data_IF_859110844774
#
_entry.id   IF_859110844774
#
_cell.length_a   1.000
_cell.length_b   1.000
_cell.length_c   1.000
_cell.angle_alpha   90.00
_cell.angle_beta   90.00
_cell.angle_gamma   90.00
#
_symmetry.space_group_name_H-M   'P 1'
#
loop_
_entity.id
_entity.type
_entity.pdbx_description
1 polymer ?
#
# COMPACT_ATOMS: atom_id res chain seq x y z
N UNK A 1 18.33 -2.83 20.90
CA UNK A 1 18.38 -2.92 19.35
C UNK A 1 16.87 -3.96 18.58
N UNK A 2 15.71 -3.24 18.78
CA UNK A 2 14.30 -4.15 18.04
C UNK A 2 15.30 -3.99 16.69
N UNK A 3 15.20 -5.45 16.45
CA UNK A 3 15.12 -5.62 14.61
C UNK A 3 13.79 -4.74 13.73
N UNK A 4 14.20 -4.57 12.92
CA UNK A 4 13.18 -3.41 12.42
C UNK A 4 12.66 -4.79 11.48
N UNK A 5 11.03 -5.00 11.52
CA UNK A 5 10.61 -6.28 11.04
C UNK A 5 10.66 -5.93 9.29
N UNK A 6 11.13 -5.29 8.56
CA UNK A 6 12.06 -5.34 7.30
C UNK A 6 14.06 -5.27 7.50
N UNK A 7 14.22 -5.58 8.31
CA UNK A 7 15.71 -6.22 8.14
C UNK A 7 16.07 -6.79 7.67
N UNK A 8 15.89 -6.53 6.18
CA UNK A 8 16.36 -7.84 5.11
C UNK A 8 15.82 -7.73 3.69
N UNK A 9 14.62 -6.50 3.94
CA UNK A 9 13.94 -6.64 2.64
C UNK A 9 14.19 -4.71 2.42
N UNK A 10 14.87 -3.86 2.59
CA UNK A 10 15.62 -2.33 2.38
C UNK A 10 15.95 -2.49 0.77
N UNK A 11 16.29 -3.56 0.49
CA UNK A 11 16.79 -3.35 -1.14
C UNK A 11 15.76 -4.05 -1.97
N UNK A 12 14.40 -4.21 -2.07
CA UNK A 12 13.85 -5.46 -2.63
C UNK A 12 12.26 -4.40 -3.12
N UNK A 13 11.93 -4.76 -4.03
CA UNK A 13 10.26 -4.51 -4.76
C UNK A 13 9.50 -4.89 -3.53
N UNK A 14 8.17 -4.54 -2.83
CA UNK A 14 7.49 -5.34 -2.49
C UNK A 14 5.83 -4.65 -2.79
N UNK A 15 5.06 -5.78 -2.66
CA UNK A 15 3.72 -5.52 -2.97
C UNK A 15 3.08 -5.21 -1.72
N UNK A 16 2.18 -4.32 -1.12
CA UNK A 16 1.26 -4.34 -0.34
C UNK A 16 -0.06 -4.38 -0.29
N UNK A 17 -0.76 -5.56 -0.23
CA UNK A 17 -2.31 -6.01 -0.97
C UNK A 17 -3.17 -5.73 0.54
N UNK A 18 -4.08 -4.47 0.78
CA UNK A 18 -4.76 -4.84 1.03
C UNK A 18 -6.31 -4.55 0.27
N UNK A 19 -7.57 -3.82 1.03
CA UNK A 19 -8.49 -3.15 -0.35
C UNK A 19 -8.21 -2.35 -1.35
N UNK A 20 -6.98 -1.55 -1.07
CA UNK A 20 -6.20 -1.05 -1.51
C UNK A 20 -4.86 -1.36 -1.70
N UNK A 21 -4.33 -1.39 -2.89
CA UNK A 21 -2.89 -1.92 -2.94
C UNK A 21 -1.20 -0.72 -3.36
N UNK A 22 -0.71 -0.98 -2.89
CA UNK A 22 0.98 -0.23 -3.23
C UNK A 22 2.10 -1.00 -2.81
N UNK A 23 2.99 -0.51 -3.95
CA UNK A 23 4.07 -0.83 -4.05
C UNK A 23 5.16 -0.14 -3.30
N UNK A 24 6.30 -0.67 -2.45
CA UNK A 24 7.33 -0.13 -1.89
C UNK A 24 9.05 -0.32 -2.63
N UNK A 25 9.33 0.14 -2.74
CA UNK A 25 10.71 0.33 -3.36
C UNK A 25 11.67 0.93 -1.98
N UNK A 26 12.54 0.24 -1.82
CA UNK A 26 13.56 0.61 -0.41
C UNK A 26 13.05 0.54 0.58
N UNK A 27 12.01 0.23 1.15
CA UNK A 27 11.32 0.23 2.24
C UNK A 27 10.10 1.79 1.97
N UNK A 28 10.13 2.32 1.31
CA UNK A 28 9.37 3.91 1.21
C UNK A 28 8.07 3.40 -0.42
N UNK A 29 7.04 3.91 -0.16
CA UNK A 29 5.96 3.90 -1.15
C UNK A 29 6.88 4.77 -2.41
N UNK A 30 6.81 3.24 -3.23
CA UNK A 30 6.75 4.22 -4.71
C UNK A 30 5.85 5.10 -5.38
N UNK A 31 5.98 6.17 -5.74
CA UNK A 31 5.45 7.06 -6.35
C UNK A 31 4.93 7.29 -7.32
N UNK A 32 3.50 7.88 -7.99
CA UNK A 32 3.22 7.79 -9.02
C UNK A 32 3.86 8.42 -9.99
N UNK A 33 4.44 7.91 -11.32
CA UNK A 33 5.48 8.50 -12.57
C UNK A 33 4.35 8.67 -13.29
N UNK A 34 3.21 9.35 -13.34
CA UNK A 34 2.26 9.19 -14.70
C UNK A 34 0.79 10.10 -14.02
N UNK A 35 0.20 10.74 -14.54
CA UNK A 35 -1.32 10.92 -14.13
C UNK A 35 -1.90 10.45 -13.29
N UNK A 36 -2.34 10.69 -12.07
CA UNK A 36 -3.10 10.35 -10.81
C UNK A 36 -4.75 10.90 -11.76
N UNK A 37 -5.38 9.81 -11.49
CA UNK A 37 -6.96 10.88 -11.28
C UNK A 37 -7.33 10.36 -9.73
N UNK A 38 -7.66 11.82 -9.13
CA UNK A 38 -8.11 11.84 -7.86
C UNK A 38 -9.55 12.43 -8.26
N UNK A 39 -10.53 11.52 -8.02
CA UNK A 39 -12.33 11.96 -8.02
C UNK A 39 -12.64 12.46 -9.42
N UNK A 40 -12.15 12.09 -10.43
CA UNK A 40 -12.09 12.48 -11.59
C UNK A 40 -11.57 13.75 -11.94
N UNK A 41 -10.52 14.25 -11.39
CA UNK A 41 -9.79 14.94 -11.52
C UNK A 41 -8.39 14.73 -11.97
N UNK A 42 -8.03 14.77 -13.27
CA UNK A 42 -6.13 14.75 -13.13
C UNK A 42 -5.56 15.34 -12.87
N UNK A 43 -4.61 14.78 -12.04
CA UNK A 43 -3.27 15.41 -11.15
C UNK A 43 -2.06 14.66 -11.84
N UNK A 44 -0.91 15.67 -11.00
CA UNK A 44 0.50 15.30 -11.56
C UNK A 44 1.17 15.42 -10.29
N UNK A 45 0.09 15.10 -9.23
CA UNK A 45 0.79 14.84 -8.16
C UNK A 45 1.97 13.59 -7.76
N UNK A 46 2.39 13.53 -7.74
CA UNK A 46 3.41 12.75 -6.98
C UNK A 46 3.03 12.01 -6.06
N UNK A 47 2.12 11.20 -5.69
CA UNK A 47 1.61 10.65 -4.23
C UNK A 47 1.64 8.91 -4.70
N UNK A 48 1.88 8.30 -3.52
CA UNK A 48 1.51 6.59 -3.74
C UNK A 48 1.20 6.10 -5.01
N UNK A 49 1.68 5.53 -5.58
CA UNK A 49 0.84 4.64 -6.50
C UNK A 49 0.24 3.46 -6.03
N UNK A 50 -1.31 3.93 -5.98
CA UNK A 50 -2.12 3.35 -5.38
C UNK A 50 -3.52 2.46 -5.99
N UNK A 51 -3.44 1.27 -6.58
CA UNK A 51 -4.48 0.69 -7.07
C UNK A 51 -5.92 0.29 -6.03
N UNK A 52 -6.36 0.07 -6.63
CA UNK A 52 -7.97 0.39 -5.75
C UNK A 52 -8.32 -1.15 -6.69
N UNK A 53 -8.96 -2.25 -5.87
CA UNK A 53 -9.51 -3.33 -6.34
C UNK A 53 -10.55 -3.49 -5.49
N UNK A 54 -12.09 -4.08 -6.02
CA UNK A 54 -13.14 -4.50 -5.47
C UNK A 54 -13.10 -5.94 -4.92
N UNK A 55 -11.99 -5.94 -4.22
CA UNK A 55 -11.95 -7.17 -3.38
C UNK A 55 -11.74 -7.44 -1.62
N UNK A 56 -12.96 -6.84 -1.02
CA UNK A 56 -13.16 -6.76 0.17
C UNK A 56 -13.99 -7.62 0.47
N UNK A 57 -14.20 -7.98 1.99
CA UNK A 57 -14.85 -9.60 3.05
C UNK A 57 -16.54 -9.23 2.39
N UNK A 58 -16.79 -7.85 2.30
CA UNK A 58 -18.24 -7.70 2.56
C UNK A 58 -18.65 -7.73 0.57
N UNK A 59 -17.57 -7.75 -0.14
CA UNK A 59 -18.05 -8.30 -1.65
C UNK A 59 -19.21 -9.16 -1.57
N UNK A 60 -19.97 -9.05 -2.16
CA UNK A 60 -21.69 -10.03 -2.88
C UNK A 60 -21.28 -10.64 -3.72
N UNK A 61 -22.15 -11.88 -3.43
CA UNK A 61 -21.68 -13.25 -4.37
C UNK A 61 -23.20 -13.74 -4.56
N UNK A 62 -23.51 -13.87 -5.87
CA UNK A 62 -24.86 -13.95 -6.21
C UNK A 62 -24.36 -15.72 -6.71
N UNK A 63 -25.08 -16.74 -5.86
CA UNK A 63 -24.75 -18.06 -5.82
C UNK A 63 -25.82 -18.60 -7.55
N UNK A 64 -26.81 -17.87 -7.72
CA UNK A 64 -27.56 -18.14 -8.88
C UNK A 64 -26.43 -18.26 -10.03
N UNK A 65 -26.20 -16.96 -10.04
CA UNK A 65 -25.44 -16.77 -11.83
C UNK A 65 -23.81 -16.47 -11.22
N UNK A 66 -23.06 -16.74 -10.30
CA UNK A 66 -22.20 -16.92 -9.82
C UNK A 66 -21.02 -15.85 -9.79
N UNK A 67 -22.05 -14.64 -10.20
CA UNK A 67 -21.29 -13.23 -10.30
C UNK A 67 -20.73 -12.31 -8.51
N UNK A 68 -19.47 -12.61 -8.77
CA UNK A 68 -18.59 -11.81 -7.87
C UNK A 68 -18.54 -10.36 -7.84
N UNK A 69 -19.20 -9.37 -6.99
CA UNK A 69 -18.79 -7.83 -7.11
C UNK A 69 -19.95 -7.26 -8.20
N UNK A 70 -19.75 -5.70 -8.54
CA UNK A 70 -18.96 -5.17 -7.69
C UNK A 70 -19.61 -4.37 -6.27
N UNK A 71 -21.11 -5.03 -6.35
CA UNK A 71 -21.83 -4.39 -4.93
C UNK A 71 -21.28 -4.89 -3.64
N UNK A 72 -21.10 -4.25 -2.68
CA UNK A 72 -20.73 -4.57 -1.26
C UNK A 72 -21.44 -4.15 -0.35
N UNK A 73 -21.41 -5.05 0.81
CA UNK A 73 -22.57 -4.73 1.89
C UNK A 73 -21.57 -3.84 2.81
N UNK A 74 -20.30 -3.77 2.66
CA UNK A 74 -19.53 -2.87 3.16
C UNK A 74 -19.46 -2.73 4.93
N UNK A 75 -19.56 -1.39 5.72
CA UNK A 75 -19.27 -1.96 7.11
C UNK A 75 -20.94 -2.53 7.72
N UNK A 76 -21.70 -3.08 6.68
CA UNK A 76 -22.77 -3.52 7.05
C UNK A 76 -22.45 -5.19 7.15
N UNK A 77 -21.38 -5.72 7.18
CA UNK A 77 -21.21 -6.86 6.89
C UNK A 77 -21.12 -7.54 7.97
N UNK A 78 -21.47 -6.94 9.21
CA UNK A 78 -21.75 -7.73 10.66
C UNK A 78 -23.47 -8.27 10.67
N UNK A 79 -24.01 -7.43 9.77
CA UNK A 79 -25.31 -7.31 10.19
C UNK A 79 -26.16 -8.52 8.83
N UNK A 80 -25.33 -8.08 7.82
CA UNK A 80 -25.95 -9.03 6.41
C UNK A 80 -25.19 -10.03 6.20
N UNK A 81 -23.42 -10.70 6.07
CA UNK A 81 -22.95 -11.45 5.99
C UNK A 81 -24.06 -12.65 6.68
N UNK A 82 -23.93 -13.56 5.71
CA UNK A 82 -24.48 -15.00 6.42
C UNK A 82 -24.23 -15.75 7.39
N UNK A 83 -22.58 -15.79 7.38
CA UNK A 83 -22.09 -16.21 8.86
C UNK A 83 -22.23 -15.18 10.01
N UNK A 84 -22.96 -14.27 10.36
CA UNK A 84 -23.97 -13.36 11.02
C UNK A 84 -25.01 -13.93 11.02
N UNK A 85 -25.81 -14.56 10.25
CA UNK A 85 -27.52 -14.36 10.68
C UNK A 85 -27.79 -13.48 9.25
N UNK A 86 -26.79 -12.93 8.55
CA UNK A 86 -27.61 -12.10 7.22
C UNK A 86 -28.14 -13.00 6.25
N UNK A 87 -28.54 -12.20 5.37
CA UNK A 87 -29.15 -12.82 4.32
C UNK A 87 -28.44 -13.19 2.89
N UNK A 88 -27.51 -12.19 3.11
CA UNK A 88 -26.69 -11.57 1.99
C UNK A 88 -25.09 -12.88 1.77
N UNK A 89 -24.78 -13.63 1.05
CA UNK A 89 -23.53 -14.15 0.50
C UNK A 89 -22.38 -13.32 -0.29
N UNK A 90 -21.50 -13.42 1.05
CA UNK A 90 -20.36 -12.49 0.58
C UNK A 90 -18.51 -12.98 0.33
N UNK A 91 -17.43 -12.74 -0.08
CA UNK A 91 -16.92 -12.96 0.03
C UNK A 91 -15.71 -13.69 1.59
N UNK A 92 -16.34 -12.96 2.47
CA UNK A 92 -16.27 -13.28 4.05
C UNK A 92 -16.85 -14.54 4.76
N UNK A 93 -18.03 -15.09 3.89
CA UNK A 93 -18.63 -16.40 4.08
C UNK A 93 -17.93 -17.17 3.20
N UNK A 94 -17.22 -17.14 2.27
CA UNK A 94 -16.35 -17.50 1.49
C UNK A 94 -15.50 -18.23 2.27
N UNK A 95 -14.53 -16.96 2.92
CA UNK A 95 -13.52 -17.25 3.81
C UNK A 95 -13.72 -18.02 5.04
N UNK A 96 -14.52 -17.87 5.70
CA UNK A 96 -14.97 -18.95 6.76
C UNK A 96 -15.03 -20.13 6.19
N UNK A 97 -16.09 -20.40 5.19
CA UNK A 97 -16.21 -21.95 4.21
C UNK A 97 -15.25 -22.30 4.09
N UNK A 98 -13.74 -21.64 4.06
CA UNK A 98 -12.75 -22.23 3.50
C UNK A 98 -11.44 -22.41 5.02
N UNK A 99 -12.34 -22.11 6.32
CA UNK A 99 -11.72 -22.19 7.03
C UNK A 99 -10.48 -21.30 6.97
N UNK A 100 -10.07 -20.13 6.05
CA UNK A 100 -9.22 -19.32 5.84
C UNK A 100 -9.24 -17.89 7.13
N UNK A 101 -10.62 -17.99 7.75
CA UNK A 101 -10.80 -16.94 8.48
C UNK A 101 -12.00 -17.32 9.82
N UNK A 102 -11.50 -16.96 11.17
CA UNK A 102 -12.40 -16.97 12.15
C UNK A 102 -13.54 -15.78 12.15
N UNK A 103 -14.58 -15.97 11.65
CA UNK A 103 -15.69 -14.57 12.24
C UNK A 103 -16.90 -15.50 12.15
N UNK A 104 -18.04 -14.85 12.84
CA UNK A 104 -19.36 -15.32 12.85
C UNK A 104 -19.33 -17.04 13.31
N UNK A 105 -20.51 -17.47 12.82
CA UNK A 105 -20.69 -18.67 12.93
C UNK A 105 -20.48 -19.83 11.71
N UNK A 106 -19.92 -20.47 11.55
CA UNK A 106 -19.38 -21.49 10.36
C UNK A 106 -20.26 -22.14 9.98
N UNK A 107 -21.26 -22.80 10.78
CA UNK A 107 -22.31 -23.54 10.56
C UNK A 107 -23.01 -23.27 9.46
N UNK A 108 -23.60 -21.88 9.77
CA UNK A 108 -24.48 -20.86 8.86
C UNK A 108 -24.08 -20.74 7.40
N UNK A 109 -23.00 -21.05 6.77
CA UNK A 109 -22.15 -20.89 5.73
C UNK A 109 -22.11 -22.39 5.43
N UNK A 110 -21.76 -23.74 6.38
CA UNK A 110 -21.95 -25.33 5.79
C UNK A 110 -22.55 -25.70 4.52
N UNK A 111 -23.66 -25.30 4.04
CA UNK A 111 -24.02 -25.51 3.03
C UNK A 111 -23.82 -24.92 1.72
N UNK A 112 -22.58 -23.80 1.23
CA UNK A 112 -22.29 -23.43 0.54
C UNK A 112 -21.12 -24.54 -0.51
N UNK A 113 -22.16 -24.76 -1.90
CA UNK A 113 -21.14 -25.98 -2.36
C UNK A 113 -19.63 -25.24 -2.70
N UNK A 114 -18.73 -26.46 -2.13
CA UNK A 114 -17.95 -26.78 -2.93
C UNK A 114 -16.93 -26.18 -4.30
N UNK A 115 -18.15 -26.15 -5.51
CA UNK A 115 -17.86 -25.51 -6.92
C UNK A 115 -18.16 -24.23 -6.53
N UNK A 116 -19.02 -23.76 -5.79
CA UNK A 116 -19.37 -22.40 -5.59
C UNK A 116 -17.77 -21.62 -4.87
N UNK A 117 -17.36 -22.10 -3.78
CA UNK A 117 -16.07 -21.73 -3.20
C UNK A 117 -15.13 -21.65 -3.87
N UNK A 118 -14.89 -22.56 -4.77
CA UNK A 118 -13.95 -23.03 -5.78
C UNK A 118 -14.15 -21.86 -6.74
N UNK A 119 -15.04 -21.62 -7.45
CA UNK A 119 -14.80 -20.93 -8.25
C UNK A 119 -14.76 -19.31 -7.95
N UNK A 120 -14.99 -18.85 -6.59
CA UNK A 120 -14.92 -17.84 -5.90
C UNK A 120 -13.28 -17.71 -5.58
N UNK A 121 -12.65 -18.85 -5.59
CA UNK A 121 -11.06 -18.44 -5.21
C UNK A 121 -10.45 -18.54 -6.54
N UNK A 122 -10.67 -19.13 -7.52
CA UNK A 122 -10.50 -18.94 -8.50
C UNK A 122 -10.17 -17.45 -9.20
N UNK A 123 -11.42 -16.84 -8.74
CA UNK A 123 -11.87 -15.65 -9.00
C UNK A 123 -10.60 -14.73 -8.38
N UNK A 124 -10.37 -14.78 -7.08
CA UNK A 124 -9.86 -14.39 -6.23
C UNK A 124 -8.22 -14.02 -6.77
N UNK A 125 -7.50 -15.56 -6.98
CA UNK A 125 -6.58 -15.85 -7.19
C UNK A 125 -5.98 -15.20 -8.51
N UNK A 126 -7.27 -15.17 -9.33
CA UNK A 126 -7.06 -14.32 -10.88
C UNK A 126 -6.97 -12.75 -10.72
N UNK A 127 -8.07 -12.79 -9.79
CA UNK A 127 -7.89 -11.11 -9.62
C UNK A 127 -6.96 -9.99 -9.17
N UNK A 128 -5.55 -11.26 -7.90
CA UNK A 128 -4.58 -10.96 -7.28
C UNK A 128 -3.33 -11.11 -8.36
N UNK A 129 -3.23 -11.84 -8.98
CA UNK A 129 -2.39 -12.31 -10.08
C UNK A 129 -2.03 -11.40 -10.89
N UNK A 130 -3.31 -11.15 -11.91
CA UNK A 130 -3.35 -9.91 -12.56
C UNK A 130 -2.86 -8.24 -11.98
N UNK A 131 -2.98 -7.97 -10.82
CA UNK A 131 -2.73 -6.95 -9.87
C UNK A 131 -1.24 -6.93 -9.78
N UNK A 132 -0.23 -8.44 -8.93
CA UNK A 132 0.83 -8.11 -8.77
C UNK A 132 1.30 -8.11 -10.52
N UNK A 133 0.96 -8.85 -11.31
CA UNK A 133 1.00 -8.15 -12.60
C UNK A 133 1.29 -6.94 -13.47
N UNK A 134 0.35 -5.93 -13.19
CA UNK A 134 0.13 -4.44 -13.56
C UNK A 134 1.11 -3.93 -12.90
N UNK A 135 1.79 -4.09 -11.58
CA UNK A 135 2.02 -3.44 -10.42
C UNK A 135 3.88 -3.53 -10.53
N UNK A 136 4.52 -5.16 -11.22
CA UNK A 136 5.48 -5.30 -11.29
C UNK A 136 6.28 -4.47 -11.99
N UNK A 137 7.21 -3.77 -12.09
CA UNK A 137 8.34 -3.01 -13.05
C UNK A 137 9.06 -3.78 -14.00
N UNK A 138 9.17 -5.11 -13.26
CA UNK A 138 10.14 -6.48 -14.35
C UNK A 138 9.04 -7.85 -14.09
N UNK A 139 9.65 -8.40 -15.18
CA UNK A 139 8.69 -10.37 -14.91
C UNK A 139 9.24 -10.63 -13.78
N UNK A 140 10.23 -10.74 -12.63
CA UNK A 140 10.77 -10.90 -11.68
C UNK A 140 9.79 -11.38 -10.84
N UNK A 141 10.18 -12.59 -10.19
CA UNK A 141 8.42 -12.70 -9.07
C UNK A 141 9.16 -11.55 -8.15
N UNK A 142 8.22 -11.21 -6.94
CA UNK A 142 8.39 -10.77 -6.09
C UNK A 142 7.83 -10.79 -4.97
N UNK A 143 8.34 -10.25 -3.47
CA UNK A 143 7.33 -10.73 -2.61
C UNK A 143 6.33 -9.89 -2.31
N UNK A 144 5.03 -10.48 -1.45
CA UNK A 144 3.69 -9.74 -1.20
C UNK A 144 3.49 -9.71 0.18
N UNK A 145 2.72 -8.77 0.47
CA UNK A 145 2.89 -8.64 2.10
C UNK A 145 0.91 -8.15 2.09
N UNK A 146 0.64 -9.36 2.62
CA UNK A 146 -0.70 -9.29 2.86
C UNK A 146 -1.15 -8.38 4.26
N UNK A 147 -2.13 -7.23 4.01
CA UNK A 147 -2.57 -6.55 5.56
C UNK A 147 -4.04 -6.30 5.56
N UNK A 148 -4.66 -5.81 6.19
CA UNK A 148 -6.00 -5.48 6.39
C UNK A 148 -6.50 -6.43 6.71
N UNK A 149 -8.13 -6.15 7.07
CA UNK A 149 -9.02 -7.45 6.79
C UNK A 149 -9.35 -8.19 5.20
N UNK A 150 -8.46 -8.26 4.77
CA UNK A 150 -8.98 -8.88 2.97
C UNK A 150 -7.90 -9.71 2.86
N UNK A 151 -6.49 -10.01 4.18
CA UNK A 151 -5.60 -10.60 4.03
C UNK A 151 -5.99 -12.09 4.33
N UNK A 152 -7.14 -12.53 4.60
CA UNK A 152 -6.98 -13.73 4.72
C UNK A 152 -8.14 -14.38 3.42
N UNK A 153 -8.54 -13.65 2.32
CA UNK A 153 -8.82 -13.94 1.13
C UNK A 153 -8.03 -14.14 0.15
N UNK A 154 -6.65 -13.60 0.62
CA UNK A 154 -4.90 -13.92 -0.26
C UNK A 154 -4.97 -14.73 -0.16
N UNK A 155 -4.48 -15.80 -1.20
CA UNK A 155 -4.25 -17.34 -1.49
C UNK A 155 -2.80 -17.64 -1.10
N UNK A 156 -2.37 -18.62 -0.43
CA UNK A 156 -1.14 -18.95 -0.09
C UNK A 156 0.11 -18.91 -1.11
N UNK A 157 -0.29 -19.07 -2.79
CA UNK A 157 0.27 -18.71 -3.44
C UNK A 157 -0.24 -17.84 -4.49
N UNK A 158 0.24 -17.37 -5.46
CA UNK A 158 -0.03 -16.54 -6.69
C UNK A 158 1.26 -16.86 -7.68
N UNK A 159 0.41 -16.92 -8.86
CA UNK A 159 1.25 -16.69 -10.50
C UNK A 159 2.34 -15.15 -9.81
N UNK A 160 3.78 -15.19 -10.79
CA UNK A 160 4.25 -14.18 -10.47
C UNK A 160 5.02 -13.45 -9.04
N UNK A 161 4.63 -14.08 -7.62
CA UNK A 161 4.94 -13.95 -6.67
C UNK A 161 5.99 -15.09 -5.76
N UNK A 162 7.13 -14.82 -5.51
CA UNK A 162 7.65 -16.06 -4.70
C UNK A 162 7.39 -16.06 -3.47
N UNK A 163 6.33 -15.09 -2.51
CA UNK A 163 6.78 -15.46 -1.23
C UNK A 163 5.44 -14.43 -0.61
N UNK A 164 4.50 -15.07 -0.36
CA UNK A 164 3.14 -14.24 0.28
C UNK A 164 3.38 -14.29 1.96
N UNK A 165 3.65 -13.40 2.61
CA UNK A 165 3.28 -12.37 3.83
C UNK A 165 2.22 -12.86 4.45
N UNK A 166 1.81 -13.29 5.20
CA UNK A 166 0.27 -13.15 6.01
C UNK A 166 1.13 -12.58 7.49
N UNK A 167 0.86 -11.21 7.44
CA UNK A 167 1.50 -10.44 8.36
C UNK A 167 0.63 -10.68 10.02
N UNK A 168 1.51 -10.86 11.53
CA UNK A 168 0.32 -11.20 12.17
C UNK A 168 0.03 -10.06 12.37
N UNK A 169 -1.07 -9.72 12.97
CA UNK A 169 -2.00 -7.84 13.08
C UNK A 169 -2.37 -7.48 12.24
N UNK A 170 -2.54 -8.32 11.00
CA UNK A 170 -2.94 -7.53 9.43
C UNK A 170 -4.11 -6.49 9.62
N UNK A 171 -4.72 -6.91 10.85
CA UNK A 171 -5.80 -5.82 10.28
C UNK A 171 -5.62 -4.20 11.00
N UNK A 172 -4.49 -3.79 11.67
CA UNK A 172 -4.08 -3.09 12.43
C UNK A 172 -3.22 -2.39 11.79
N UNK A 173 -2.67 -3.49 10.33
CA UNK A 173 -1.75 -2.62 9.29
C UNK A 173 -1.59 -0.85 9.46
N UNK A 174 -2.86 0.03 9.20
CA UNK A 174 -2.52 0.95 8.86
C UNK A 174 -2.72 1.73 9.79
N UNK A 175 -2.62 1.84 11.39
CA UNK A 175 -2.11 1.92 12.46
C UNK A 175 -0.86 1.97 13.04
N UNK A 176 -0.33 0.82 12.58
CA UNK A 176 0.93 0.65 12.91
C UNK A 176 1.78 1.57 11.78
N UNK A 177 1.27 1.89 10.20
CA UNK A 177 1.94 2.61 9.13
C UNK A 177 2.00 3.80 10.03
N UNK A 178 0.77 4.56 10.54
CA UNK A 178 0.64 5.79 11.12
C UNK A 178 1.64 5.69 12.61
N UNK A 179 1.69 5.11 13.05
CA UNK A 179 2.17 5.22 14.41
C UNK A 179 4.09 5.23 14.12
N UNK A 180 4.19 4.46 12.92
CA UNK A 180 6.06 4.11 12.25
C UNK A 180 6.37 5.82 11.99
N UNK A 181 5.33 6.44 11.46
CA UNK A 181 5.78 7.30 10.13
C UNK A 181 6.41 7.96 10.48
N UNK A 182 7.44 8.61 9.82
CA UNK A 182 8.34 9.61 10.34
C UNK A 182 8.19 10.57 9.51
N UNK A 183 9.07 11.99 9.85
CA UNK A 183 8.63 13.27 9.40
C UNK A 183 9.45 13.54 8.38
N UNK A 184 8.76 14.03 7.40
CA UNK A 184 9.57 14.28 6.17
C UNK A 184 9.60 15.64 5.97
N UNK A 185 10.23 16.28 5.23
CA UNK A 185 11.35 17.75 4.38
C UNK A 185 11.12 17.43 2.83
N UNK A 186 10.72 18.31 2.16
CA UNK A 186 10.74 18.27 1.02
C UNK A 186 11.31 20.12 -0.10
N UNK A 187 12.41 19.97 -0.34
CA UNK A 187 12.33 20.70 -1.67
C UNK A 187 11.93 20.37 -3.13
N UNK A 188 11.51 21.03 -3.43
CA UNK A 188 11.17 21.31 -5.00
C UNK A 188 11.35 22.22 -5.77
N UNK A 189 12.17 22.65 -6.33
CA UNK A 189 12.49 24.50 -6.68
C UNK A 189 13.40 24.55 -8.09
N UNK A 190 13.52 25.37 -8.91
CA UNK A 190 14.21 25.92 -9.84
C UNK A 190 15.08 26.76 -9.35
N UNK A 191 16.57 26.31 -9.75
CA UNK A 191 18.21 26.58 -9.64
C UNK A 191 18.43 27.29 -10.83
N UNK A 192 18.71 28.48 -10.30
CA UNK A 192 20.03 29.41 -11.62
C UNK A 192 21.04 29.74 -11.61
N UNK A 193 21.65 29.32 -12.44
CA UNK A 193 23.06 30.11 -11.91
C UNK A 193 24.80 29.26 -11.27
N UNK A 194 24.14 28.25 -10.43
CA UNK A 194 24.75 27.61 -10.17
C UNK A 194 25.15 26.22 -10.39
N UNK A 195 25.75 25.34 -10.09
CA UNK A 195 26.61 24.47 -10.06
C UNK A 195 25.36 23.18 -9.93
N UNK A 196 25.24 21.58 -10.25
CA UNK A 196 24.35 20.75 -9.95
C UNK A 196 24.43 20.20 -8.72
N UNK A 197 25.90 20.06 -8.03
CA UNK A 197 26.39 19.83 -6.98
C UNK A 197 25.85 20.71 -5.25
N UNK A 198 25.96 22.11 -5.81
CA UNK A 198 25.46 23.70 -5.52
C UNK A 198 24.02 23.60 -5.38
N UNK A 199 23.19 23.39 -6.06
CA UNK A 199 21.76 23.17 -6.54
C UNK A 199 21.15 22.12 -5.49
N UNK A 200 21.84 20.94 -5.35
CA UNK A 200 21.20 19.85 -4.67
C UNK A 200 21.65 19.68 -3.38
N UNK A 201 22.57 20.50 -2.64
CA UNK A 201 23.43 21.08 -2.00
C UNK A 201 22.23 21.99 -1.06
N UNK A 202 22.08 23.06 -1.40
CA UNK A 202 20.62 24.10 -1.48
C UNK A 202 19.61 23.39 -0.97
N UNK A 203 18.56 22.90 -1.92
CA UNK A 203 17.87 21.75 -1.92
C UNK A 203 17.66 21.05 -0.75
N UNK A 204 18.70 20.57 -0.01
CA UNK A 204 19.15 19.90 1.18
C UNK A 204 18.99 20.17 1.98
N UNK A 205 19.92 21.56 2.29
CA UNK A 205 19.41 22.28 3.43
C UNK A 205 18.21 22.97 3.99
N UNK A 206 17.07 23.25 2.71
CA UNK A 206 15.81 23.71 2.69
C UNK A 206 15.23 22.37 3.08
N UNK A 207 15.30 21.27 2.48
CA UNK A 207 14.50 20.08 3.20
C UNK A 207 14.78 19.49 4.46
N UNK A 208 15.99 19.83 5.09
CA UNK A 208 16.18 19.39 6.11
C UNK A 208 15.70 20.37 7.40
N UNK A 209 15.34 21.70 6.58
CA UNK A 209 15.17 22.48 7.95
C UNK A 209 13.68 22.33 7.74
N UNK A 210 12.95 22.44 6.74
CA UNK A 210 11.23 21.77 6.71
C UNK A 210 11.46 20.78 7.79
N UNK A 211 11.83 19.80 7.61
CA UNK A 211 11.75 18.38 8.12
C UNK A 211 12.26 18.93 9.65
N UNK A 212 12.79 19.07 10.20
CA UNK A 212 13.39 19.55 11.68
C UNK A 212 11.98 20.67 12.41
N UNK A 213 11.33 21.72 11.30
CA UNK A 213 10.53 22.55 11.62
C UNK A 213 9.27 21.81 11.82
N UNK A 214 8.99 20.53 11.22
CA UNK A 214 8.04 19.76 10.88
C UNK A 214 7.97 18.88 12.36
N UNK A 215 9.34 18.62 13.09
CA UNK A 215 9.18 17.98 14.29
C UNK A 215 10.52 16.57 13.98
N UNK A 216 10.59 17.22 13.22
CA UNK A 216 11.72 15.92 13.30
C UNK A 216 13.17 16.15 13.78
N UNK A 217 13.90 14.91 14.36
CA UNK A 217 14.86 14.98 14.98
C UNK A 217 16.10 15.26 14.15
N UNK A 218 16.66 16.25 14.45
CA UNK A 218 17.62 16.54 13.34
C UNK A 218 19.00 15.70 13.19
N UNK A 219 19.46 15.13 14.36
CA UNK A 219 20.49 13.99 14.43
C UNK A 219 20.12 12.80 13.93
N UNK A 220 18.43 12.74 13.33
CA UNK A 220 18.46 11.29 12.65
C UNK A 220 17.71 11.75 11.68
N UNK A 221 18.28 13.01 10.75
CA UNK A 221 17.71 13.13 9.49
C UNK A 221 18.28 12.80 8.53
N UNK A 222 18.29 11.80 7.07
CA UNK A 222 18.41 11.38 6.07
C UNK A 222 17.95 11.56 4.69
N UNK A 223 19.33 11.62 3.88
CA UNK A 223 18.65 11.51 2.20
C UNK A 223 17.97 10.36 1.94
N UNK A 224 16.68 10.88 1.51
CA UNK A 224 15.69 9.97 1.33
C UNK A 224 15.80 9.87 -0.74
N UNK A 225 15.70 10.86 -0.86
CA UNK A 225 15.49 10.65 -3.29
C UNK A 225 16.30 12.09 -3.13
N UNK A 226 16.45 12.36 -4.05
CA UNK A 226 17.14 13.51 -5.19
C UNK A 226 16.66 13.45 -6.58
N UNK A 227 15.85 13.86 -7.43
CA UNK A 227 16.16 14.24 -8.21
C UNK A 227 15.95 15.51 -9.13
N UNK A 228 16.82 15.16 -10.61
CA UNK A 228 17.73 16.93 -10.68
C UNK A 228 17.22 16.90 -12.36
N UNK A 229 16.49 17.52 -12.66
CA UNK A 229 16.03 17.51 -14.27
C UNK A 229 16.23 19.37 -15.16
N UNK A 230 17.32 19.18 -15.61
CA UNK A 230 17.83 20.62 -16.78
C UNK A 230 16.29 20.68 -17.42
N UNK A 231 16.25 22.39 -17.22
CA UNK A 231 15.03 22.45 -18.33
C UNK A 231 15.54 23.53 -19.22
N UNK A 232 15.76 22.36 -20.56
CA UNK A 232 16.89 22.40 -21.66
C UNK A 232 16.08 24.42 -22.67
N UNK A 233 14.86 24.35 -22.50
CA UNK A 233 14.28 25.32 -23.10
C UNK A 233 13.98 26.77 -22.51
N UNK A 234 14.55 26.98 -20.92
CA UNK A 234 15.01 27.75 -20.08
C UNK A 234 16.06 28.67 -20.43
N UNK A 235 16.50 30.07 -20.79
CA UNK A 235 17.96 30.60 -20.84
C UNK A 235 18.33 30.61 -19.36
N UNK A 236 19.74 30.40 -19.41
CA UNK A 236 20.52 30.12 -18.25
C UNK A 236 20.75 28.86 -17.54
N UNK A 237 20.13 27.92 -18.23
CA UNK A 237 20.46 26.49 -18.08
C UNK A 237 19.83 26.23 -16.23
N UNK A 238 18.94 26.53 -15.92
CA UNK A 238 18.15 25.83 -14.57
C UNK A 238 17.87 25.01 -14.62
N UNK A 239 18.13 24.55 -13.61
CA UNK A 239 18.19 23.04 -12.76
C UNK A 239 17.16 22.98 -11.69
N UNK A 240 16.18 22.21 -12.10
CA UNK A 240 14.82 21.92 -11.30
C UNK A 240 15.39 20.67 -10.09
N UNK A 241 15.47 21.18 -8.91
CA UNK A 241 16.14 20.18 -8.08
C UNK A 241 15.09 19.57 -6.92
N UNK A 242 14.59 18.51 -6.80
CA UNK A 242 14.28 17.98 -5.80
C UNK A 242 14.46 17.38 -4.44
N UNK A 243 14.32 16.99 -3.56
CA UNK A 243 14.94 16.76 -2.51
C UNK A 243 14.30 16.59 -1.33
N UNK A 244 14.04 14.91 -0.83
CA UNK A 244 13.23 14.58 0.29
C UNK A 244 14.50 13.58 0.81
N UNK A 245 13.89 14.32 2.68
CA UNK A 245 14.35 13.86 3.57
C UNK A 245 13.72 13.68 4.73
N UNK A 246 14.00 12.30 4.83
CA UNK A 246 13.04 11.89 6.44
C UNK A 246 13.84 11.37 8.00
N UNK A 247 13.16 11.94 8.77
CA UNK A 247 13.45 11.72 10.10
C UNK A 247 13.10 10.99 11.06
N UNK A 248 13.19 10.73 12.22
CA UNK A 248 12.36 10.28 13.79
C UNK A 248 11.79 11.44 14.06
N UNK A 249 10.41 11.13 14.47
CA UNK A 249 9.68 12.63 15.55
C UNK A 249 10.52 12.89 16.64
N UNK A 250 10.83 13.77 16.87
CA UNK A 250 11.38 14.34 18.14
C UNK A 250 11.05 14.22 19.61
N UNK A 251 10.55 13.03 19.83
CA UNK A 251 10.05 12.52 21.30
C UNK A 251 10.83 13.35 21.72
N UNK A 252 10.15 14.54 22.79
CA UNK A 252 10.08 15.39 24.20
C UNK A 252 10.28 14.31 24.73
N UNK A 253 11.35 14.16 25.46
CA UNK A 253 11.59 13.64 26.60
C UNK A 253 11.07 14.29 27.78
N UNK A 254 9.70 13.75 28.13
CA UNK A 254 9.77 13.19 29.62
C UNK A 254 7.89 12.63 29.68
N UNK A 255 8.09 11.50 29.80
CA UNK A 255 6.88 10.64 30.63
C UNK A 255 7.83 11.11 32.29
N UNK A 256 6.77 11.99 32.83
CA UNK A 256 6.87 12.24 33.98
C UNK A 256 6.03 10.44 34.86
#
# INVERSE_FOLDING_TARGET
>A
MRKHPFDGFADRQEIVVAITRGMLLGGFPREANSRVDIGGVATFFRMPDVIAVALGGGTVIDPETRKIGPTSVGYRISEKARVRGGDTLTLTDIAVRMKRMEFGNPALVADVPDDLAGHVEAWIQSRLADLVDRMKTSAADIPVIAVGGGAALVPDSLPGVNRIIKVEHAGVANAIGAAMAQVSGECDQVFYGVSREEAINEARVIADARAATAGANPESIELLDVEDVPLSYIPGNPLRVRVKVVGDLALSGSRA
#
